data_IF_044618424220
#
_entry.id   IF_044618424220
#
_cell.length_a   1.000
_cell.length_b   1.000
_cell.length_c   1.000
_cell.angle_alpha   90.00
_cell.angle_beta   90.00
_cell.angle_gamma   90.00
#
_symmetry.space_group_name_H-M   'P 1'
#
loop_
_entity.id
_entity.type
_entity.pdbx_description
1 polymer ?
#
# COMPACT_ATOMS: atom_id res chain seq x y z
N UNK A 1 5.28 17.55 12.13
CA UNK A 1 4.89 16.48 12.30
C UNK A 1 4.74 15.76 10.33
N UNK A 2 5.07 14.29 10.70
CA UNK A 2 5.61 13.40 9.96
C UNK A 2 4.25 13.01 9.16
N UNK A 3 4.22 13.39 7.81
CA UNK A 3 2.84 13.26 7.28
C UNK A 3 2.96 11.78 6.63
N UNK A 4 2.08 10.63 6.60
CA UNK A 4 1.55 9.14 6.56
C UNK A 4 0.85 9.06 5.13
N UNK A 5 1.14 7.82 4.74
CA UNK A 5 0.45 7.88 3.61
C UNK A 5 -0.96 7.87 3.67
N UNK A 6 -1.82 8.29 2.76
CA UNK A 6 -3.11 7.86 2.76
C UNK A 6 -3.37 7.59 0.88
N UNK A 7 -4.59 6.41 1.72
CA UNK A 7 -5.28 5.36 1.13
C UNK A 7 -6.73 5.40 0.70
N UNK A 8 -7.15 5.17 -0.77
CA UNK A 8 -8.74 5.01 -0.82
C UNK A 8 -8.57 3.94 -1.86
N UNK A 9 -10.12 3.18 -1.63
CA UNK A 9 -10.15 1.60 -1.54
C UNK A 9 -10.95 2.25 -2.76
N UNK A 10 -10.93 2.41 -4.11
CA UNK A 10 -11.66 2.96 -4.70
C UNK A 10 -12.11 1.63 -5.96
N UNK A 11 -11.89 0.57 -6.07
CA UNK A 11 -12.21 -0.33 -7.01
C UNK A 11 -11.12 -1.62 -7.01
N UNK A 12 -11.43 -2.36 -5.75
CA UNK A 12 -10.57 -3.50 -5.22
C UNK A 12 -11.63 -4.59 -5.62
N UNK A 13 -11.07 -5.59 -5.61
CA UNK A 13 -11.56 -7.15 -5.80
C UNK A 13 -11.90 -7.75 -4.06
N UNK A 14 -11.05 -7.19 -3.08
CA UNK A 14 -11.22 -7.78 -2.11
C UNK A 14 -11.86 -6.85 -1.15
N UNK A 15 -12.70 -5.45 -1.86
CA UNK A 15 -13.78 -5.27 -1.60
C UNK A 15 -14.99 -5.77 -1.35
N UNK A 16 -15.09 -6.59 -2.52
CA UNK A 16 -16.42 -7.11 -2.81
C UNK A 16 -16.27 -8.61 -2.78
N UNK A 17 -15.09 -9.47 -2.33
CA UNK A 17 -14.81 -10.73 -2.01
C UNK A 17 -14.11 -10.84 -0.72
N UNK A 18 -14.40 -10.82 0.61
CA UNK A 18 -13.68 -10.77 1.70
C UNK A 18 -12.89 -11.85 2.28
N UNK A 19 -12.99 -12.59 1.37
CA UNK A 19 -11.73 -13.53 0.86
C UNK A 19 -10.16 -13.01 0.69
N UNK A 20 -10.44 -11.78 -0.21
CA UNK A 20 -9.21 -11.48 -0.32
C UNK A 20 -8.93 -9.96 0.42
N UNK A 21 -9.48 -10.14 1.95
CA UNK A 21 -9.51 -9.42 2.54
C UNK A 21 -8.35 -10.17 4.03
N UNK A 22 -7.60 -9.05 4.44
CA UNK A 22 -6.84 -10.05 5.18
C UNK A 22 -6.35 -9.42 6.31
N UNK A 23 -6.12 -9.70 7.66
CA UNK A 23 -5.63 -9.25 9.25
C UNK A 23 -4.15 -9.77 9.06
N UNK A 24 -3.85 -8.48 9.08
CA UNK A 24 -2.14 -8.85 9.02
C UNK A 24 -1.43 -8.00 10.33
N UNK A 25 -0.25 -8.52 10.35
CA UNK A 25 0.60 -7.56 11.01
C UNK A 25 2.40 -8.06 10.65
N UNK A 26 2.92 -6.67 10.53
CA UNK A 26 4.05 -6.42 9.65
C UNK A 26 5.23 -6.35 10.94
N UNK A 27 6.03 -7.03 10.17
CA UNK A 27 7.18 -7.37 10.75
C UNK A 27 8.66 -6.80 9.83
N UNK A 28 9.48 -6.14 10.49
CA UNK A 28 10.83 -6.27 9.80
C UNK A 28 11.92 -7.27 9.83
N UNK A 29 12.34 -8.13 9.93
CA UNK A 29 12.89 -9.29 10.44
C UNK A 29 11.70 -9.89 11.70
N UNK A 30 12.44 -9.76 12.77
CA UNK A 30 11.25 -10.71 14.00
C UNK A 30 10.80 -9.62 14.65
N UNK A 31 11.08 -8.03 14.72
CA UNK A 31 10.47 -6.84 15.38
C UNK A 31 9.09 -6.48 14.69
N UNK A 32 8.26 -6.72 15.49
CA UNK A 32 6.94 -5.84 15.00
C UNK A 32 7.72 -3.92 14.87
N UNK A 33 6.66 -3.83 13.64
CA UNK A 33 7.28 -2.26 13.28
C UNK A 33 5.68 -1.46 12.82
N UNK A 34 5.55 -0.72 13.02
CA UNK A 34 4.82 0.15 12.53
C UNK A 34 4.60 0.24 10.92
N UNK A 35 3.50 0.42 10.10
CA UNK A 35 3.31 0.79 8.83
C UNK A 35 2.21 1.58 8.24
N UNK A 36 2.28 2.37 7.61
CA UNK A 36 1.41 3.45 6.40
C UNK A 36 0.21 2.80 5.54
N UNK A 37 -1.03 3.55 5.65
CA UNK A 37 -1.46 3.22 4.60
C UNK A 37 -1.39 3.84 3.52
N UNK A 38 -1.54 3.11 2.69
CA UNK A 38 -0.96 2.87 0.79
C UNK A 38 0.51 2.19 0.94
N UNK A 39 1.43 1.70 1.41
CA UNK A 39 1.94 0.44 1.42
C UNK A 39 1.74 -0.38 1.42
N UNK A 40 2.30 -0.97 0.47
CA UNK A 40 2.55 -2.80 0.34
C UNK A 40 3.39 -3.77 1.25
N UNK A 41 2.67 -4.80 1.55
CA UNK A 41 3.73 -5.74 2.37
C UNK A 41 3.60 -7.24 1.38
N UNK A 42 4.61 -8.42 1.68
CA UNK A 42 4.48 -9.71 1.26
C UNK A 42 3.95 -10.06 2.39
N UNK A 43 2.33 -10.95 1.58
CA UNK A 43 2.09 -11.65 2.64
C UNK A 43 2.32 -13.09 2.99
N UNK A 44 2.75 -13.24 4.19
CA UNK A 44 3.41 -14.77 4.82
C UNK A 44 2.39 -15.93 5.22
N UNK A 45 2.88 -16.49 6.16
CA UNK A 45 1.76 -17.35 6.61
C UNK A 45 0.72 -17.11 7.93
N UNK A 46 -0.05 -17.66 8.46
CA UNK A 46 -1.06 -17.37 9.51
C UNK A 46 0.08 -17.31 10.77
N UNK A 47 -0.14 -16.23 11.44
CA UNK A 47 0.37 -16.26 13.24
C UNK A 47 0.46 -17.24 13.77
N UNK A 48 1.44 -17.89 14.59
CA UNK A 48 1.20 -19.24 15.12
C UNK A 48 0.32 -18.84 16.31
N UNK A 49 -1.02 -19.48 16.57
CA UNK A 49 -1.98 -19.47 17.06
C UNK A 49 -2.82 -18.90 16.78
N UNK A 50 -2.97 -17.94 15.65
CA UNK A 50 -3.93 -17.11 15.18
C UNK A 50 -4.85 -17.89 13.96
N UNK A 51 -6.09 -17.94 13.61
CA UNK A 51 -6.74 -18.66 12.30
C UNK A 51 -7.06 -16.84 11.18
N UNK A 52 -6.83 -15.73 11.63
CA UNK A 52 -7.24 -14.69 10.97
C UNK A 52 -5.91 -13.89 10.69
N UNK A 53 -5.27 -13.85 11.28
CA UNK A 53 -3.79 -12.69 11.18
C UNK A 53 -2.73 -13.60 10.60
N UNK A 54 -1.91 -12.82 9.47
CA UNK A 54 -1.43 -13.30 8.05
C UNK A 54 0.41 -12.57 9.09
N UNK A 55 1.40 -13.23 8.37
CA UNK A 55 2.10 -12.37 9.02
C UNK A 55 2.83 -11.63 7.72
N UNK A 56 2.96 -10.42 7.72
CA UNK A 56 3.38 -9.41 6.63
C UNK A 56 4.91 -9.21 6.70
N UNK A 57 5.68 -9.22 5.57
CA UNK A 57 7.15 -8.60 5.74
C UNK A 57 7.47 -7.44 4.58
N UNK A 58 8.25 -6.98 4.74
CA UNK A 58 8.83 -5.93 3.24
C UNK A 58 9.07 -7.06 2.05
N UNK A 59 8.17 -6.41 1.03
CA UNK A 59 8.67 -7.30 -0.44
C UNK A 59 9.95 -6.88 -0.72
N UNK A 60 10.35 -8.16 -1.46
CA UNK A 60 11.36 -7.89 -2.76
C UNK A 60 10.67 -6.86 -3.75
N UNK A 61 11.59 -6.67 -4.72
CA UNK A 61 11.44 -6.04 -6.09
C UNK A 61 10.94 -6.56 -6.67
N UNK A 62 11.17 -8.43 -6.96
CA UNK A 62 10.71 -8.70 -8.09
C UNK A 62 9.07 -10.04 -7.15
N UNK A 63 8.73 -9.86 -5.59
CA UNK A 63 8.11 -10.50 -5.58
C UNK A 63 6.40 -10.45 -6.56
N UNK A 64 6.06 -11.27 -6.46
CA UNK A 64 4.73 -11.96 -7.15
C UNK A 64 3.58 -11.12 -6.76
N UNK A 65 2.78 -10.07 -7.35
CA UNK A 65 1.60 -9.39 -7.26
C UNK A 65 0.87 -10.01 -6.50
N UNK A 66 0.37 -11.36 -6.42
CA UNK A 66 -0.30 -12.27 -6.46
C UNK A 66 -0.49 -12.56 -4.35
N UNK A 67 1.04 -12.49 -4.08
CA UNK A 67 1.70 -12.10 -3.06
C UNK A 67 1.53 -10.96 -1.71
N UNK A 68 1.42 -10.03 -2.80
CA UNK A 68 1.20 -8.08 -1.96
C UNK A 68 -0.41 -8.16 -1.69
N UNK A 69 -0.14 -7.15 -0.74
CA UNK A 69 -1.34 -6.69 -0.24
C UNK A 69 -1.43 -5.48 -0.06
N UNK A 70 -2.00 -4.45 -0.30
CA UNK A 70 -2.14 -2.42 0.39
C UNK A 70 -2.66 -2.87 1.12
N UNK A 71 -1.88 -2.10 1.92
CA UNK A 71 -2.48 -1.56 3.50
C UNK A 71 -3.40 -0.09 3.44
N UNK A 72 -4.40 -0.74 3.69
CA UNK A 72 -5.56 -0.19 4.01
C UNK A 72 -6.25 0.06 5.03
N UNK A 73 -6.03 0.46 6.41
CA UNK A 73 -6.93 0.19 7.59
C UNK A 73 -7.66 1.62 7.61
N UNK A 74 -8.86 1.06 8.46
CA UNK A 74 -9.77 2.77 8.89
C UNK A 74 -8.84 3.23 9.74
N UNK A 75 -9.17 4.80 8.76
CA UNK A 75 -8.40 5.90 9.60
C UNK A 75 -8.90 6.47 11.40
N UNK A 76 -8.87 5.69 12.37
CA UNK A 76 -9.44 5.98 13.83
C UNK A 76 -8.63 6.31 14.49
N UNK A 77 -8.67 7.44 15.11
CA UNK A 77 -8.17 7.79 15.70
C UNK A 77 -8.24 8.14 16.84
N UNK A 78 -7.91 8.01 18.32
CA UNK A 78 -8.50 7.97 19.40
C UNK A 78 -7.80 9.39 20.26
N UNK A 79 -6.64 10.12 19.24
CA UNK A 79 -6.20 11.48 20.41
C UNK A 79 -6.88 12.62 19.61
N UNK A 80 -7.17 13.69 20.21
CA UNK A 80 -8.29 14.68 19.16
C UNK A 80 -7.35 15.46 18.77
N UNK A 81 -5.89 15.45 19.16
CA UNK A 81 -5.05 16.41 18.35
C UNK A 81 -4.83 15.95 17.14
N UNK A 82 -5.02 14.71 16.92
CA UNK A 82 -4.76 13.72 15.15
C UNK A 82 -6.06 13.83 14.94
N UNK A 83 -6.09 14.56 13.41
CA UNK A 83 -7.49 15.19 13.00
C UNK A 83 -7.29 14.97 12.02
N UNK A 84 -6.25 14.68 11.07
CA UNK A 84 -6.05 14.81 9.46
C UNK A 84 -5.69 13.08 9.32
N UNK A 85 -6.12 12.59 7.68
CA UNK A 85 -6.11 11.75 7.39
C UNK A 85 -4.30 11.28 7.83
N UNK A 86 -4.07 12.27 6.96
CA UNK A 86 -1.90 12.30 7.24
C UNK A 86 -1.66 12.08 8.53
N UNK A 87 -2.30 12.07 9.84
CA UNK A 87 -1.43 11.72 10.65
C UNK A 87 -1.73 10.25 11.38
N UNK A 88 -2.45 9.37 10.49
CA UNK A 88 -2.85 7.85 11.11
C UNK A 88 -1.66 7.24 10.45
N UNK A 89 -1.20 6.06 11.60
CA UNK A 89 -0.34 4.97 11.05
C UNK A 89 -0.88 3.88 11.47
N UNK A 90 -0.41 2.91 11.18
CA UNK A 90 -0.52 1.53 11.75
C UNK A 90 0.66 1.42 12.65
N UNK A 91 0.20 1.31 14.22
CA UNK A 91 1.21 1.41 14.62
C UNK A 91 2.09 -0.16 15.11
N UNK A 92 3.25 0.01 15.16
CA UNK A 92 3.90 -1.65 16.02
C UNK A 92 3.14 -2.72 16.90
N UNK A 93 2.56 -3.53 16.55
CA UNK A 93 2.22 -4.46 16.76
C UNK A 93 1.15 -4.83 16.85
N UNK A 94 0.19 -3.60 16.04
CA UNK A 94 -1.41 -3.70 15.70
C UNK A 94 -1.45 -4.45 14.54
N UNK A 95 -2.44 -5.23 14.66
CA UNK A 95 -3.45 -5.87 13.42
C UNK A 95 -3.82 -4.32 12.35
N UNK A 96 -2.84 -4.62 11.05
CA UNK A 96 -3.37 -3.59 10.10
C UNK A 96 -4.78 -4.62 9.27
N UNK A 97 -5.53 -3.72 8.48
CA UNK A 97 -5.73 -4.43 7.20
C UNK A 97 -4.93 -4.12 5.68
N UNK A 98 -5.52 -5.62 5.17
CA UNK A 98 -4.54 -5.86 3.71
C UNK A 98 -5.89 -5.94 2.93
N UNK A 99 -5.24 -5.38 1.37
CA UNK A 99 -6.09 -6.11 0.35
C UNK A 99 -5.07 -6.85 -0.27
N UNK A 100 -5.38 -8.01 -0.20
CA UNK A 100 -4.74 -8.56 -1.97
C UNK A 100 -4.90 -8.20 -2.82
N UNK A 101 -4.06 -7.73 -3.83
CA UNK A 101 -4.53 -6.73 -5.33
C UNK A 101 -4.17 -8.13 -6.64
N UNK A 102 -5.13 -7.76 -6.76
CA UNK A 102 -5.88 -8.60 -8.27
C UNK A 102 -5.76 -7.34 -9.44
N UNK A 103 -5.69 -8.01 -11.04
CA UNK A 103 -5.11 -7.77 -11.82
C UNK A 103 -6.63 -6.42 -12.21
N UNK A 104 -6.45 -5.09 -12.54
CA UNK A 104 -7.99 -4.75 -13.06
C UNK A 104 -8.46 -3.76 -11.68
N UNK A 105 -7.66 -4.13 -10.31
CA UNK A 105 -8.19 -3.35 -9.22
C UNK A 105 -7.53 -2.00 -9.25
N UNK A 106 -8.63 -0.80 -8.56
CA UNK A 106 -7.93 0.58 -8.62
C UNK A 106 -7.80 1.20 -6.96
N UNK A 107 -6.72 1.71 -6.95
CA UNK A 107 -6.77 2.30 -5.98
C UNK A 107 -5.99 3.53 -5.48
N UNK A 108 -6.68 4.87 -4.96
CA UNK A 108 -5.19 6.02 -5.20
C UNK A 108 -5.01 6.60 -3.95
N UNK A 109 -3.60 6.82 -4.09
CA UNK A 109 -2.51 6.85 -2.61
C UNK A 109 -1.71 8.15 -2.80
N UNK A 110 -1.83 8.74 -1.68
CA UNK A 110 -1.19 10.21 -1.81
C UNK A 110 0.65 10.07 -1.97
N UNK A 111 1.53 11.02 -2.33
CA UNK A 111 2.84 10.88 -2.49
C UNK A 111 3.63 10.48 -1.42
N UNK A 112 2.89 10.48 -0.19
CA UNK A 112 3.98 10.67 1.06
C UNK A 112 3.49 8.46 0.86
N UNK A 113 2.81 7.98 0.21
CA UNK A 113 2.80 6.63 0.48
C UNK A 113 3.69 6.08 -1.18
N UNK A 114 4.43 7.02 -1.78
CA UNK A 114 4.96 6.13 -2.73
C UNK A 114 6.44 6.96 -2.79
N UNK A 115 7.33 6.04 -3.42
CA UNK A 115 8.70 6.60 -3.77
C UNK A 115 9.22 6.85 -5.21
N UNK A 116 9.96 7.14 -5.59
CA UNK A 116 10.69 7.50 -6.57
C UNK A 116 10.12 8.89 -7.25
N UNK A 117 9.40 8.89 -8.56
CA UNK A 117 9.09 10.21 -9.15
C UNK A 117 8.74 11.51 -8.16
N UNK A 118 9.69 12.76 -8.29
CA UNK A 118 9.35 13.64 -7.15
C UNK A 118 7.71 14.10 -7.33
N UNK A 119 7.33 14.02 -8.51
CA UNK A 119 6.41 14.36 -9.41
C UNK A 119 5.56 13.24 -10.22
N UNK A 120 4.98 12.76 -9.67
CA UNK A 120 4.00 11.19 -10.59
C UNK A 120 2.80 11.71 -11.39
N UNK A 121 3.33 11.59 -12.34
CA UNK A 121 2.11 12.26 -13.52
C UNK A 121 0.99 10.47 -14.02
N UNK A 122 0.21 11.06 -15.04
CA UNK A 122 -0.78 10.04 -15.56
C UNK A 122 0.02 9.44 -16.26
N UNK A 123 0.25 7.89 -16.36
CA UNK A 123 0.75 6.89 -17.39
C UNK A 123 2.39 6.58 -16.92
N UNK A 124 3.11 7.30 -15.81
CA UNK A 124 3.92 6.70 -14.73
C UNK A 124 3.78 4.90 -14.76
N UNK A 125 4.32 4.38 -14.63
CA UNK A 125 4.64 3.28 -14.16
C UNK A 125 5.24 3.10 -12.67
N UNK A 126 4.41 2.21 -11.69
CA UNK A 126 4.21 1.79 -10.86
C UNK A 126 4.98 0.46 -10.32
N UNK A 127 5.65 0.32 -9.73
CA UNK A 127 6.41 -1.13 -9.75
C UNK A 127 6.77 -1.52 -7.97
N UNK A 128 7.10 -2.76 -8.03
CA UNK A 128 8.04 -3.11 -6.35
C UNK A 128 8.89 -2.10 -6.58
N UNK A 129 9.82 -2.30 -5.36
CA UNK A 129 10.64 -1.83 -4.91
C UNK A 129 11.38 -2.88 -3.66
N UNK A 130 12.66 -2.65 -3.21
CA UNK A 130 12.86 -3.08 -1.68
C UNK A 130 12.61 -2.46 -0.65
N UNK A 131 11.41 -2.64 -0.58
CA UNK A 131 10.53 -1.41 0.65
C UNK A 131 9.19 -1.84 0.86
N UNK A 132 8.72 -1.33 1.47
CA UNK A 132 6.56 -1.11 1.46
C UNK A 132 6.42 0.05 0.58
N UNK A 133 6.94 1.45 0.27
CA UNK A 133 6.00 2.05 -0.54
C UNK A 133 6.33 1.63 -2.12
N UNK A 134 5.52 1.94 -2.93
CA UNK A 134 5.62 1.57 -4.32
C UNK A 134 6.26 2.68 -4.92
N UNK A 135 7.18 2.41 -5.76
CA UNK A 135 8.63 3.00 -7.17
C UNK A 135 7.58 3.51 -7.54
N UNK A 136 7.36 4.80 -8.05
CA UNK A 136 6.65 5.63 -9.50
C UNK A 136 8.12 5.91 -10.53
N UNK A 137 8.30 4.95 -11.48
CA UNK A 137 8.86 4.87 -12.92
C UNK A 137 8.41 5.86 -14.10
N UNK A 138 8.83 6.80 -14.73
CA UNK A 138 8.44 7.87 -15.49
C UNK A 138 7.58 6.99 -16.63
N UNK A 139 7.00 7.01 -17.23
CA UNK A 139 6.71 6.37 -18.52
C UNK A 139 7.53 6.53 -19.73
N UNK A 140 8.86 7.13 -20.08
CA UNK A 140 9.31 7.69 -20.90
C UNK A 140 10.59 6.45 -20.23
N UNK A 141 11.11 6.27 -19.20
CA UNK A 141 12.05 5.53 -18.40
C UNK A 141 11.83 3.81 -18.70
N UNK A 142 10.25 3.63 -18.37
CA UNK A 142 10.15 2.26 -18.70
C UNK A 142 10.18 1.57 -17.23
N UNK A 143 9.46 0.34 -17.14
CA UNK A 143 9.87 -0.44 -15.62
C UNK A 143 11.48 -0.85 -15.62
N UNK A 144 11.57 -0.57 -14.05
CA UNK A 144 13.10 -0.67 -13.96
C UNK A 144 13.26 -2.60 -14.27
N UNK A 145 14.55 -2.55 -14.87
CA UNK A 145 14.92 -4.26 -15.14
C UNK A 145 14.69 -5.59 -13.75
N UNK A 146 14.22 -6.21 -13.69
CA UNK A 146 13.82 -7.49 -12.35
C UNK A 146 13.06 -6.58 -11.20
N UNK A 147 11.99 -5.22 -11.63
CA UNK A 147 11.06 -5.15 -10.79
C UNK A 147 9.98 -5.53 -11.03
N UNK A 148 9.00 -6.51 -10.29
CA UNK A 148 8.15 -6.66 -10.57
C UNK A 148 6.66 -5.06 -10.63
N UNK A 149 6.22 -5.27 -11.99
CA UNK A 149 5.00 -4.06 -12.26
C UNK A 149 4.23 -4.22 -11.47
N UNK A 150 3.87 -3.78 -10.64
CA UNK A 150 2.42 -2.68 -10.14
C UNK A 150 1.43 -3.11 -10.98
N UNK A 151 1.51 -2.02 -11.29
CA UNK A 151 0.87 -0.69 -12.77
C UNK A 151 0.98 0.44 -13.28
N UNK A 152 -0.09 1.02 -13.41
CA UNK A 152 -0.01 2.41 -14.01
C UNK A 152 -1.10 3.36 -13.31
N UNK A 153 -0.28 4.54 -12.80
CA UNK A 153 -1.36 5.92 -12.56
C UNK A 153 -1.73 6.16 -14.41
N UNK A 154 -3.29 6.23 -13.57
CA UNK A 154 -4.32 6.30 -14.72
C UNK A 154 -4.93 7.79 -14.47
N UNK A 155 -5.12 8.11 -13.14
CA UNK A 155 -5.29 9.31 -12.92
C UNK A 155 -4.89 10.10 -11.80
N UNK A 156 -5.02 11.49 -11.86
CA UNK A 156 -4.62 12.58 -10.86
C UNK A 156 -5.46 13.35 -10.24
N UNK A 157 -5.94 13.44 -9.11
CA UNK A 157 -7.33 14.02 -8.31
C UNK A 157 -6.79 14.69 -7.19
N UNK A 158 -7.57 15.94 -7.04
CA UNK A 158 -7.00 16.71 -5.41
C UNK A 158 -8.44 16.98 -5.00
N UNK A 159 -8.29 16.05 -3.84
CA UNK A 159 -9.85 16.21 -2.99
C UNK A 159 -8.94 16.96 -1.40
N UNK A 160 -9.16 18.09 -0.90
CA UNK A 160 -9.44 18.83 -0.66
C UNK A 160 -7.87 19.11 -0.27
N UNK A 161 -7.24 18.77 0.31
CA UNK A 161 -5.65 19.28 1.01
C UNK A 161 -4.84 18.46 0.53
N UNK A 162 -5.50 16.70 -0.09
CA UNK A 162 -5.00 15.75 -0.42
C UNK A 162 -4.67 15.71 -2.35
N UNK A 163 -3.81 15.29 -2.30
CA UNK A 163 -3.22 15.41 -3.95
C UNK A 163 -3.39 13.36 -4.31
N UNK A 164 -3.94 13.16 -4.62
CA UNK A 164 -4.58 10.92 -4.87
C UNK A 164 -3.69 10.77 -6.30
N UNK A 165 -2.95 10.10 -6.05
CA UNK A 165 -3.07 9.38 -7.94
C UNK A 165 -3.48 8.10 -8.16
N UNK A 166 -4.24 7.84 -8.32
CA UNK A 166 -5.27 6.46 -8.95
C UNK A 166 -4.13 5.54 -9.97
N UNK A 167 -4.20 4.42 -9.43
CA UNK A 167 -3.49 3.12 -9.67
C UNK A 167 -3.84 2.30 -10.46
N UNK A 168 -4.00 1.90 -11.43
CA UNK A 168 -5.05 0.53 -11.90
C UNK A 168 -3.63 -0.35 -12.03
N UNK A 169 -4.05 -2.03 -11.07
CA UNK A 169 -3.51 -2.98 -11.10
C UNK A 169 -3.20 -3.64 -12.59
N UNK A 170 -2.10 -3.93 -12.99
CA UNK A 170 -1.89 -4.54 -14.49
C UNK A 170 -2.40 -6.15 -14.39
#
# INVERSE_FOLDING_TARGET
MANHGVVRTDKLAATDNRAFMRSLRYKVSTTLTAIDNGNVVLLGDLETGSREVYTATTPAANSAIKDIALVASPEVMYDERLRNLDDFYNEAGKIARGYALHTGDIFSVTKDALDGAASPAVGDVVELKAGTKLNVVAAATGATSGSTVVGKIIDKNIVGRYTYFAIQVA
#
